data_IF_165534278089
#
_entry.id   IF_165534278089
#
_cell.length_a   1.000
_cell.length_b   1.000
_cell.length_c   1.000
_cell.angle_alpha   90.00
_cell.angle_beta   90.00
_cell.angle_gamma   90.00
#
_symmetry.space_group_name_H-M   'P 1'
#
loop_
_entity.id
_entity.type
_entity.pdbx_description
1 polymer ?
#
# COMPACT_ATOMS: atom_id res chain seq x y z
N UNK A 1 -17.52 -2.93 -23.71
CA UNK A 1 -17.82 -2.64 -22.45
C UNK A 1 -18.01 -3.64 -21.47
N UNK A 2 -18.61 -4.79 -21.73
CA UNK A 2 -18.86 -5.66 -20.57
C UNK A 2 -16.78 -6.36 -19.79
N UNK A 3 -16.69 -6.27 -20.88
CA UNK A 3 -15.08 -6.97 -20.58
C UNK A 3 -14.28 -5.99 -20.26
N UNK A 4 -14.32 -4.73 -20.44
CA UNK A 4 -14.08 -3.57 -19.75
C UNK A 4 -14.35 -3.27 -18.15
N UNK A 5 -15.53 -3.64 -17.96
CA UNK A 5 -15.94 -3.26 -16.49
C UNK A 5 -15.04 -5.01 -15.89
N UNK A 6 -15.34 -6.11 -16.37
CA UNK A 6 -14.26 -7.36 -15.59
C UNK A 6 -13.39 -7.04 -15.86
N UNK A 7 -12.15 -6.44 -16.47
CA UNK A 7 -11.00 -6.36 -16.23
C UNK A 7 -10.53 -5.13 -14.90
N UNK A 8 -11.51 -3.73 -15.09
CA UNK A 8 -11.43 -3.11 -13.62
C UNK A 8 -11.69 -3.94 -12.07
N UNK A 9 -12.57 -5.02 -12.04
CA UNK A 9 -12.68 -5.41 -11.16
C UNK A 9 -11.88 -6.86 -10.91
N UNK A 10 -11.23 -6.99 -11.72
CA UNK A 10 -9.69 -7.52 -11.73
C UNK A 10 -8.44 -7.01 -11.17
N UNK A 11 -8.33 -5.65 -11.46
CA UNK A 11 -7.51 -4.93 -11.09
C UNK A 11 -7.70 -4.45 -9.85
N UNK A 12 -9.04 -3.74 -9.38
CA UNK A 12 -9.38 -3.67 -8.19
C UNK A 12 -9.36 -4.59 -7.18
N UNK A 13 -9.51 -5.85 -7.35
CA UNK A 13 -9.25 -7.35 -6.46
C UNK A 13 -7.92 -7.34 -6.32
N UNK A 14 -6.79 -6.95 -7.27
CA UNK A 14 -5.41 -6.83 -7.15
C UNK A 14 -5.03 -5.98 -6.43
N UNK A 15 -5.59 -4.95 -5.83
CA UNK A 15 -5.04 -3.61 -5.23
C UNK A 15 -5.59 -3.85 -4.14
N UNK A 16 -6.59 -4.67 -3.70
CA UNK A 16 -7.63 -5.10 -2.28
C UNK A 16 -6.67 -6.07 -1.60
N UNK A 17 -6.11 -6.81 -2.49
CA UNK A 17 -5.04 -8.15 -1.93
C UNK A 17 -3.94 -7.77 -1.62
N UNK A 18 -3.01 -6.65 -2.14
CA UNK A 18 -1.97 -6.31 -2.19
C UNK A 18 -1.29 -6.68 -3.23
N UNK A 19 -1.36 -7.56 -4.32
CA UNK A 19 -0.88 -7.87 -5.28
C UNK A 19 -0.43 -7.34 -6.57
N UNK A 20 0.20 -6.09 -5.78
CA UNK A 20 1.06 -5.14 -7.03
C UNK A 20 1.53 -5.53 -8.30
N UNK A 21 2.33 -6.68 -8.13
CA UNK A 21 3.24 -7.23 -9.80
C UNK A 21 1.65 -7.78 -10.33
N UNK A 22 0.95 -8.28 -10.19
CA UNK A 22 -0.26 -9.10 -10.95
C UNK A 22 -0.71 -7.62 -11.17
N UNK A 23 -1.37 -6.76 -10.64
CA UNK A 23 -2.36 -5.74 -10.69
C UNK A 23 -1.29 -4.76 -12.20
N UNK A 24 0.03 -4.83 -12.15
CA UNK A 24 0.84 -4.03 -13.14
C UNK A 24 0.73 -4.61 -14.18
N UNK A 25 0.76 -6.03 -14.54
CA UNK A 25 1.34 -6.83 -15.46
C UNK A 25 -0.08 -6.67 -16.13
N UNK A 26 -1.52 -6.88 -15.56
CA UNK A 26 -2.51 -6.51 -16.00
C UNK A 26 -3.20 -5.43 -16.58
N UNK A 27 -2.40 -4.17 -16.03
CA UNK A 27 -2.93 -2.89 -16.16
C UNK A 27 -1.93 -2.47 -17.88
N UNK A 28 -0.78 -3.21 -17.89
CA UNK A 28 0.06 -3.12 -18.80
C UNK A 28 -0.59 -3.56 -20.33
N UNK A 29 -1.76 -4.25 -20.04
CA UNK A 29 -2.00 -5.34 -20.97
C UNK A 29 -3.81 -4.27 -21.44
N UNK A 30 -4.16 -3.37 -20.53
CA UNK A 30 -5.14 -2.78 -20.79
C UNK A 30 -5.04 -0.98 -20.75
N UNK A 31 -4.16 -0.78 -20.97
CA UNK A 31 -3.64 0.78 -21.08
C UNK A 31 -4.66 1.49 -21.18
N UNK A 32 -5.84 1.37 -22.47
CA UNK A 32 -6.77 2.40 -22.97
C UNK A 32 -7.48 2.65 -21.86
N UNK A 33 -7.81 1.72 -20.73
CA UNK A 33 -8.52 1.98 -19.14
C UNK A 33 -8.36 2.77 -18.31
N UNK A 34 -6.59 2.59 -18.08
CA UNK A 34 -6.08 3.25 -16.99
C UNK A 34 -5.95 4.62 -17.61
N UNK A 35 -5.07 4.87 -18.67
CA UNK A 35 -4.26 5.96 -19.46
C UNK A 35 -5.29 7.11 -19.74
N UNK A 36 -6.83 6.64 -20.00
CA UNK A 36 -7.88 7.68 -19.37
C UNK A 36 -7.68 8.83 -17.98
N UNK A 37 -6.79 8.45 -17.09
CA UNK A 37 -7.13 8.52 -16.01
C UNK A 37 -5.74 9.85 -15.71
N UNK A 38 -5.92 11.08 -15.85
CA UNK A 38 -4.28 11.77 -15.42
C UNK A 38 -3.93 11.28 -13.64
N UNK A 39 -3.36 10.91 -13.94
CA UNK A 39 -2.56 10.86 -12.53
C UNK A 39 -2.70 9.30 -11.89
N UNK A 40 -3.51 8.42 -12.50
CA UNK A 40 -3.77 7.07 -12.59
C UNK A 40 -2.48 6.49 -12.03
N UNK A 41 -0.99 6.05 -12.21
CA UNK A 41 -0.07 5.56 -11.92
C UNK A 41 0.53 6.02 -11.06
N UNK A 42 0.44 7.13 -10.56
CA UNK A 42 0.82 8.22 -9.44
C UNK A 42 -0.09 7.59 -8.08
N UNK A 43 -1.10 7.60 -8.26
CA UNK A 43 -2.25 7.45 -7.36
C UNK A 43 -1.95 5.76 -6.42
N UNK A 44 -1.59 4.83 -7.52
CA UNK A 44 -1.66 3.41 -7.77
C UNK A 44 -0.52 3.54 -6.85
N UNK A 45 0.67 3.88 -7.18
CA UNK A 45 1.97 4.15 -6.81
C UNK A 45 2.11 4.56 -5.00
N UNK A 46 1.23 5.50 -4.95
CA UNK A 46 0.97 5.95 -3.54
C UNK A 46 0.18 4.93 -2.78
N UNK A 47 -0.98 4.59 -3.07
CA UNK A 47 -1.78 3.75 -2.40
C UNK A 47 -1.41 2.41 -2.36
N UNK A 48 0.63 1.73 -2.85
CA UNK A 48 1.07 0.81 -2.49
C UNK A 48 2.28 1.25 -1.19
N UNK A 49 2.67 2.40 -1.30
CA UNK A 49 3.43 2.73 -0.54
C UNK A 49 3.08 2.88 0.85
N UNK A 50 1.44 3.11 0.82
CA UNK A 50 0.73 2.80 1.82
C UNK A 50 0.49 1.54 2.42
N UNK A 51 -0.08 0.59 1.97
CA UNK A 51 -0.26 -0.69 1.88
C UNK A 51 0.90 -0.97 2.48
N UNK A 52 2.12 -0.78 1.92
CA UNK A 52 3.49 -1.00 2.72
C UNK A 52 4.21 -0.51 4.23
N UNK A 53 3.76 0.60 4.12
CA UNK A 53 3.51 1.52 5.31
C UNK A 53 2.97 1.00 6.80
N UNK A 54 1.82 0.25 6.54
CA UNK A 54 1.02 -0.35 7.12
C UNK A 54 1.66 -1.49 7.28
N UNK A 55 2.11 -2.32 6.52
CA UNK A 55 2.48 -4.12 6.92
C UNK A 55 3.93 -3.93 7.13
N UNK A 56 4.98 -3.49 6.80
CA UNK A 56 5.99 -3.35 6.87
C UNK A 56 7.27 -2.03 8.02
N UNK A 57 7.96 -2.33 8.56
CA UNK A 57 8.57 -1.35 9.22
C UNK A 57 10.39 -1.28 7.84
N UNK A 58 10.04 -2.66 7.56
CA UNK A 58 11.37 -2.89 7.01
C UNK A 58 11.16 -3.83 5.76
N UNK A 59 11.11 -3.21 4.34
CA UNK A 59 10.77 -3.48 3.62
C UNK A 59 12.18 -3.74 2.25
N UNK A 60 12.46 -5.38 1.73
CA UNK A 60 13.57 -5.26 0.96
C UNK A 60 13.08 -4.74 -0.09
N UNK A 61 14.39 -4.04 -0.67
CA UNK A 61 14.16 -3.20 -1.59
C UNK A 61 13.73 -3.68 -3.17
N UNK A 62 13.53 -4.87 -3.39
CA UNK A 62 13.02 -5.40 -4.93
C UNK A 62 11.46 -5.46 -4.13
N UNK A 63 10.86 -5.78 -3.47
CA UNK A 63 9.42 -5.19 -3.05
C UNK A 63 9.01 -4.16 -3.36
N UNK A 64 9.82 -3.17 -2.68
CA UNK A 64 9.20 -1.87 -3.11
C UNK A 64 9.03 -1.49 -4.34
N UNK A 65 10.07 -1.51 -5.54
CA UNK A 65 10.52 -1.59 -6.42
C UNK A 65 9.45 -2.24 -7.18
N UNK A 66 9.23 -3.29 -7.35
CA UNK A 66 7.72 -4.45 -7.68
C UNK A 66 6.47 -3.65 -7.67
N UNK A 67 6.33 -3.23 -6.08
CA UNK A 67 5.11 -2.74 -5.85
C UNK A 67 4.72 -1.12 -6.44
N UNK A 68 6.11 -0.13 -6.81
CA UNK A 68 5.70 0.75 -7.59
C UNK A 68 5.89 1.34 -8.88
N UNK A 69 6.38 -0.06 -8.97
CA UNK A 69 6.76 -1.11 -10.78
C UNK A 69 7.84 0.82 -11.10
N UNK A 70 8.74 0.96 -10.26
CA UNK A 70 9.70 1.95 -10.89
C UNK A 70 10.88 1.22 -10.55
N UNK A 71 12.01 1.14 -11.53
CA UNK A 71 13.49 0.45 -11.71
C UNK A 71 14.27 1.18 -12.09
N UNK A 72 15.87 0.60 -11.70
CA UNK A 72 16.86 1.21 -12.06
C UNK A 72 17.28 2.37 -11.51
N UNK A 73 17.88 3.74 -12.17
CA UNK A 73 18.23 4.47 -11.73
C UNK A 73 16.69 5.70 -11.11
N UNK A 74 16.09 5.70 -11.71
CA UNK A 74 14.54 6.39 -11.69
C UNK A 74 14.38 6.04 -10.22
N UNK A 75 13.99 4.85 -9.88
CA UNK A 75 13.27 4.05 -8.68
C UNK A 75 14.98 4.79 -7.29
N UNK A 76 15.96 4.34 -7.88
CA UNK A 76 17.28 4.81 -6.56
C UNK A 76 16.78 6.44 -6.65
N UNK A 77 16.67 7.05 -7.49
CA UNK A 77 16.53 9.08 -7.12
C UNK A 77 14.65 8.64 -5.91
N UNK A 78 14.06 8.19 -6.65
CA UNK A 78 12.89 7.87 -6.15
C UNK A 78 13.20 7.44 -4.47
N UNK A 79 13.79 6.38 -4.04
CA UNK A 79 14.68 6.52 -2.53
C UNK A 79 15.38 7.15 -2.13
N UNK A 80 16.08 7.97 -2.35
CA UNK A 80 16.77 9.55 -2.02
C UNK A 80 16.34 10.29 -1.83
N UNK A 81 14.99 10.78 -2.72
CA UNK A 81 13.68 11.82 -2.69
C UNK A 81 12.64 11.20 -1.35
N UNK A 82 12.83 10.25 -0.96
CA UNK A 82 11.95 9.30 0.31
C UNK A 82 12.61 9.94 1.66
N UNK A 83 14.06 9.57 1.56
CA UNK A 83 15.22 9.64 2.51
C UNK A 83 15.26 11.03 2.87
N UNK A 84 15.41 11.84 1.68
CA UNK A 84 15.52 13.37 2.35
C UNK A 84 14.49 13.98 2.88
N UNK A 85 12.79 13.50 2.37
CA UNK A 85 11.88 14.33 3.04
C UNK A 85 11.05 13.54 4.15
N UNK A 86 10.83 12.35 3.83
CA UNK A 86 9.89 11.48 4.46
C UNK A 86 10.55 10.49 5.26
N UNK A 87 11.52 10.51 5.83
CA UNK A 87 11.97 9.83 7.42
C UNK A 87 12.59 8.22 6.83
N UNK A 88 13.01 8.05 5.68
CA UNK A 88 12.80 7.05 5.11
C UNK A 88 14.67 6.35 5.38
N UNK A 89 14.95 4.88 5.53
CA UNK A 89 16.30 4.91 5.88
C UNK A 89 16.73 3.52 5.06
N UNK A 90 17.67 3.74 4.28
CA UNK A 90 18.57 2.64 4.06
C UNK A 90 19.55 1.75 4.81
N UNK A 91 19.03 0.69 4.75
CA UNK A 91 20.05 -0.45 5.32
C UNK A 91 20.80 -1.44 4.55
N UNK A 92 22.13 -2.35 5.07
CA UNK A 92 22.30 -3.19 4.80
C UNK A 92 21.07 -3.91 5.16
N UNK A 93 20.57 -5.12 4.66
CA UNK A 93 20.09 -6.32 5.29
C UNK A 93 21.07 -7.93 5.69
N UNK A 94 20.78 -8.26 6.77
CA UNK A 94 21.50 -9.55 6.58
C UNK A 94 22.19 -10.39 5.87
N UNK A 95 21.81 -10.58 4.77
CA UNK A 95 22.73 -11.11 3.45
C UNK A 95 22.45 -10.24 2.29
N UNK A 96 23.57 -9.53 1.82
CA UNK A 96 23.84 -8.86 0.92
C UNK A 96 22.68 -7.73 0.33
N UNK A 97 21.59 -8.01 0.35
CA UNK A 97 20.48 -6.64 -0.25
C UNK A 97 19.92 -6.01 0.65
N UNK A 98 19.80 -4.53 0.08
CA UNK A 98 19.57 -3.73 0.80
C UNK A 98 17.54 -3.57 0.63
N UNK A 99 17.69 -3.57 2.39
CA UNK A 99 16.59 -2.89 2.98
C UNK A 99 15.56 -1.69 3.33
N UNK A 100 14.63 -1.42 2.79
CA UNK A 100 14.12 0.22 3.38
C UNK A 100 13.67 0.10 4.38
N UNK A 101 13.88 1.02 5.26
CA UNK A 101 13.03 1.22 6.97
C UNK A 101 12.02 2.59 6.57
N UNK A 102 10.72 2.32 6.72
CA UNK A 102 9.99 2.83 6.76
C UNK A 102 9.55 3.64 7.79
N UNK A 103 9.00 4.89 7.93
CA UNK A 103 8.88 5.96 9.25
C UNK A 103 8.02 4.61 10.44
N UNK A 104 8.05 4.87 11.37
CA UNK A 104 7.35 4.44 12.61
C UNK A 104 6.22 4.80 12.41
N UNK A 105 4.84 3.44 12.13
CA UNK A 105 3.68 3.87 12.64
C UNK A 105 2.69 3.12 13.58
N UNK A 106 1.31 3.54 13.72
CA UNK A 106 1.59 2.64 14.92
C UNK A 106 0.72 1.59 13.94
N UNK A 107 0.56 1.12 13.14
CA UNK A 107 0.44 -0.18 12.39
C UNK A 107 1.69 -1.05 12.03
N UNK A 108 2.80 0.02 11.91
CA UNK A 108 4.17 -1.33 11.37
C UNK A 108 5.38 -1.21 12.37
N UNK A 109 4.69 -1.65 13.46
CA UNK A 109 6.20 -1.78 14.93
C UNK A 109 5.42 -2.92 15.77
N UNK A 110 5.90 -4.18 15.73
CA UNK A 110 5.52 -5.22 16.46
C UNK A 110 5.62 -4.81 18.44
N UNK A 111 4.24 -4.28 18.41
CA UNK A 111 4.05 -3.79 20.17
C UNK A 111 2.81 -4.73 20.53
N UNK A 112 3.07 -5.26 21.27
CA UNK A 112 2.50 -5.95 21.95
C UNK A 112 0.99 -4.58 22.84
N UNK A 113 -0.03 -4.53 22.02
CA UNK A 113 -1.05 -3.30 22.33
C UNK A 113 -2.26 -4.47 22.78
N UNK A 114 -2.12 -4.08 24.47
CA UNK A 114 -3.21 -4.92 24.97
C UNK A 114 -4.50 -3.77 24.48
N UNK A 115 -5.57 -4.52 23.92
CA UNK A 115 -6.91 -3.66 23.42
C UNK A 115 -7.37 -3.93 24.63
N UNK A 116 -7.46 -2.38 25.38
CA UNK A 116 -8.18 -2.49 26.50
C UNK A 116 -9.71 -1.71 26.06
N UNK A 117 -9.82 -1.67 24.92
CA UNK A 117 -11.33 -1.03 23.56
C UNK A 117 -12.31 -1.78 23.16
N UNK A 118 -11.46 -2.88 23.08
CA UNK A 118 -12.97 -4.20 21.96
C UNK A 118 -14.35 -3.63 22.53
N UNK A 119 -14.84 -3.16 23.13
CA UNK A 119 -16.18 -3.22 23.64
C UNK A 119 -16.54 -1.77 23.56
N UNK A 120 -17.79 -1.99 22.60
CA UNK A 120 -18.76 -0.81 22.59
C UNK A 120 -19.45 -0.04 23.97
N UNK A 121 -19.34 0.92 24.66
CA UNK A 121 -20.10 0.75 26.16
C UNK A 121 -21.23 0.64 25.57
N UNK A 122 -22.05 -0.42 26.42
CA UNK A 122 -23.73 -0.45 26.32
C UNK A 122 -24.59 0.71 26.10
N UNK A 123 -23.81 2.02 26.85
CA UNK A 123 -24.60 3.35 26.84
C UNK A 123 -24.39 4.11 25.34
N UNK A 124 -23.60 3.21 24.37
CA UNK A 124 -23.60 4.11 22.77
C UNK A 124 -24.93 2.54 22.49
N UNK A 125 -24.69 1.67 22.61
CA UNK A 125 -26.06 1.07 21.72
C UNK A 125 -27.09 1.42 22.70
N UNK A 126 -27.41 1.40 23.64
CA UNK A 126 -28.75 1.86 23.93
C UNK A 126 -29.39 3.15 23.20
N UNK A 127 -28.38 3.94 22.63
CA UNK A 127 -29.15 5.37 22.48
C UNK A 127 -29.83 5.02 21.07
N UNK A 128 -29.50 3.43 20.20
CA UNK A 128 -29.86 3.07 19.07
C UNK A 128 -31.18 2.38 19.24
N UNK A 129 -31.00 1.30 20.56
CA UNK A 129 -32.52 0.57 20.72
C UNK A 129 -33.43 1.44 20.61
N UNK A 130 -33.94 2.67 20.85
CA UNK A 130 -35.59 3.22 20.61
C UNK A 130 -35.87 3.52 19.09
N UNK A 131 -34.56 3.88 18.24
CA UNK A 131 -34.78 3.81 16.60
C UNK A 131 -34.64 2.52 16.01
N UNK A 132 -34.25 1.26 16.42
CA UNK A 132 -34.26 0.24 15.72
C UNK A 132 -35.86 -0.38 16.45
N UNK A 133 -36.47 -0.22 17.10
CA UNK A 133 -37.77 -0.72 17.37
C UNK A 133 -37.32 -1.65 18.25
#
# INVERSE_FOLDING_TARGET
MEEQFKTLIVLSHYLETGRFRQFWDEAAKNRSIVEVVPGFELAIQNYAIHVLSLTYQKVPRTVLAEAINIEGPSFDKFVEHRVANYGWVIEKGQGKGQVIVLPRTEFNYPELKKNSSDGIPLENITKIFPILG
#
